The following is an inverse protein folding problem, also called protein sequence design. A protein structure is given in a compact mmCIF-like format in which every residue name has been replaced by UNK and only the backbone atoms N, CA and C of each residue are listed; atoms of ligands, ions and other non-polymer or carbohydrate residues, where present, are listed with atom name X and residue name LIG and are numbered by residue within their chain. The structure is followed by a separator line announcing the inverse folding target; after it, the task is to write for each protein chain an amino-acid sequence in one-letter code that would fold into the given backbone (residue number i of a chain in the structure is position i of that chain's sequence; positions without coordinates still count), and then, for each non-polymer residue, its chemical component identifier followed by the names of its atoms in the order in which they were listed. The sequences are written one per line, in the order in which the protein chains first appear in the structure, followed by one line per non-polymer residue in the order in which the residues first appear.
data_IF_285583385748
#
_entry.id   IF_285583385748
#
_cell.length_a   1.000
_cell.length_b   1.000
_cell.length_c   1.000
_cell.angle_alpha   90.00
_cell.angle_beta   90.00
_cell.angle_gamma   90.00
#
_symmetry.space_group_name_H-M   'P 1'
#
loop_
_entity.id
_entity.type
_entity.pdbx_description
1 polymer ?
#
# COMPACT_ATOMS: atom_id res chain seq x y z
N UNK A 1 -0.98 17.50 13.38
CA UNK A 1 -1.63 18.46 12.85
C UNK A 1 -1.06 19.36 12.03
N UNK A 2 -0.90 19.17 10.75
CA UNK A 2 -1.10 20.32 10.20
C UNK A 2 -2.45 21.05 9.60
N UNK A 3 -2.82 21.91 10.27
CA UNK A 3 -4.32 22.59 9.73
C UNK A 3 -4.29 23.72 9.18
N UNK A 4 -3.14 24.74 8.60
CA UNK A 4 -2.30 25.18 7.55
C UNK A 4 -2.17 24.63 6.75
N UNK A 5 -2.83 25.59 5.74
CA UNK A 5 -2.67 25.76 4.17
C UNK A 5 -1.29 25.67 4.17
N UNK A 6 -0.49 24.37 2.72
CA UNK A 6 0.47 24.11 1.90
C UNK A 6 0.91 25.68 1.78
N UNK A 7 2.08 25.85 1.68
CA UNK A 7 2.86 26.87 1.30
C UNK A 7 2.23 28.32 2.15
N UNK A 8 2.05 28.17 3.09
CA UNK A 8 1.41 29.60 3.90
C UNK A 8 2.94 30.29 4.56
N UNK A 9 3.70 29.54 4.52
CA UNK A 9 4.56 30.21 5.43
C UNK A 9 6.12 30.27 4.21
N UNK A 10 7.15 31.34 4.07
CA UNK A 10 8.34 31.07 3.73
C UNK A 10 9.50 30.40 4.38
N UNK A 11 10.52 30.30 4.07
CA UNK A 11 11.65 29.49 4.43
C UNK A 11 12.15 30.29 6.30
N UNK A 12 12.01 31.27 6.21
CA UNK A 12 11.60 32.11 7.63
C UNK A 12 10.86 32.31 8.45
N UNK A 13 10.03 31.53 8.15
CA UNK A 13 8.24 31.27 9.06
C UNK A 13 7.83 32.15 8.95
N UNK A 14 7.72 33.50 8.21
CA UNK A 14 6.72 34.64 7.69
C UNK A 14 5.58 33.94 6.76
N UNK A 15 4.70 34.34 7.34
CA UNK A 15 3.31 34.12 6.39
C UNK A 15 3.37 35.22 5.06
N UNK A 16 2.57 34.29 4.37
CA UNK A 16 3.13 35.05 2.80
C UNK A 16 1.51 35.14 3.06
N UNK A 17 1.00 36.43 2.04
CA UNK A 17 -0.19 37.11 1.94
C UNK A 17 -0.88 36.04 0.92
N UNK A 18 -0.59 35.48 0.09
CA UNK A 18 -0.37 34.08 -1.27
C UNK A 18 -0.24 32.70 -0.75
N UNK A 19 -0.90 31.60 -0.24
CA UNK A 19 0.07 30.73 -0.17
C UNK A 19 0.79 30.29 -2.07
N UNK A 20 1.49 29.87 -1.86
CA UNK A 20 2.48 29.30 -3.28
C UNK A 20 1.42 28.53 -3.81
N UNK A 21 0.60 27.23 -3.30
CA UNK A 21 -0.23 26.57 -3.51
C UNK A 21 -1.82 27.20 -3.92
N UNK A 22 -2.06 28.03 -3.43
CA UNK A 22 -3.44 28.65 -3.36
C UNK A 22 -4.24 28.14 -4.95
N UNK A 23 -3.64 28.20 -5.69
CA UNK A 23 -4.24 28.21 -6.92
C UNK A 23 -5.08 27.02 -7.35
N UNK A 24 -4.15 25.74 -6.47
CA UNK A 24 -4.28 24.18 -7.00
C UNK A 24 -5.89 24.11 -6.19
N UNK A 25 -6.49 24.95 -4.91
CA UNK A 25 -7.41 24.27 -4.11
C UNK A 25 -8.47 25.57 -4.27
N UNK A 26 -7.97 26.71 -5.41
CA UNK A 26 -9.80 27.46 -5.62
C UNK A 26 -10.46 26.35 -6.65
N UNK A 27 -11.72 27.39 -6.76
CA UNK A 27 -13.01 27.14 -7.85
C UNK A 27 -12.00 26.61 -9.03
N UNK A 28 -11.77 25.44 -9.90
CA UNK A 28 -11.13 25.24 -10.87
C UNK A 28 -9.82 24.76 -10.64
N UNK A 29 -9.25 24.22 -9.57
CA UNK A 29 -8.19 23.58 -9.43
C UNK A 29 -8.35 22.22 -9.28
N UNK A 30 -7.11 21.09 -9.23
CA UNK A 30 -7.06 20.37 -9.42
C UNK A 30 -6.21 19.53 -8.27
N UNK A 31 -6.36 20.32 -7.23
CA UNK A 31 -5.77 19.55 -5.99
C UNK A 31 -6.47 19.56 -5.12
N UNK A 32 -5.96 18.51 -4.07
CA UNK A 32 -7.27 18.03 -3.10
C UNK A 32 -6.39 17.99 -1.51
N UNK A 33 -6.36 18.37 -0.67
CA UNK A 33 -5.52 18.13 0.80
C UNK A 33 -6.39 17.08 0.97
N UNK A 34 -5.38 15.98 1.77
CA UNK A 34 -5.86 14.82 2.06
C UNK A 34 -5.35 14.54 3.46
N UNK A 35 -6.08 14.07 4.18
CA UNK A 35 -6.05 13.38 5.62
C UNK A 35 -4.79 12.07 5.48
N UNK A 36 -3.55 11.61 6.10
CA UNK A 36 -2.76 10.67 5.83
C UNK A 36 -3.59 9.48 5.99
N UNK A 37 -4.73 9.50 7.04
CA UNK A 37 -5.84 8.18 6.79
C UNK A 37 -7.00 7.94 6.44
N UNK A 38 -6.98 9.29 5.20
CA UNK A 38 -8.64 9.08 4.04
C UNK A 38 -7.83 7.94 3.16
N UNK A 39 -9.21 7.42 2.93
CA UNK A 39 -9.30 6.20 1.85
C UNK A 39 -9.48 7.12 -0.01
N UNK A 40 -9.33 8.27 -0.05
CA UNK A 40 -9.42 9.22 -1.18
C UNK A 40 -8.90 8.80 -2.25
N UNK A 41 -7.55 8.98 -1.71
CA UNK A 41 -6.74 8.48 -3.10
C UNK A 41 -6.69 7.35 -3.56
N UNK A 42 -7.15 6.03 -2.71
CA UNK A 42 -6.97 5.28 -2.99
C UNK A 42 -8.60 5.07 -4.46
N UNK A 43 -9.67 5.91 -3.89
CA UNK A 43 -10.79 6.04 -5.07
C UNK A 43 -10.28 6.90 -6.24
N UNK A 44 -9.42 7.77 -5.77
CA UNK A 44 -8.47 8.85 -6.95
C UNK A 44 -7.78 7.95 -8.14
N UNK A 45 -6.87 6.89 -7.24
CA UNK A 45 -6.12 5.76 -8.01
C UNK A 45 -7.33 5.08 -8.92
N UNK A 46 -8.53 4.02 -8.52
CA UNK A 46 -9.00 3.69 -9.13
C UNK A 46 -9.85 4.30 -10.14
N UNK A 47 -10.05 5.66 -10.11
CA UNK A 47 -11.02 5.96 -11.00
C UNK A 47 -10.47 6.43 -12.32
N UNK A 48 -8.63 6.59 -11.98
CA UNK A 48 -7.47 6.62 -12.92
C UNK A 48 -7.50 5.43 -13.54
N UNK A 49 -7.99 4.27 -13.20
CA UNK A 49 -7.87 2.97 -14.01
C UNK A 49 -6.60 2.79 -12.96
N UNK A 50 -5.95 2.95 -12.17
CA UNK A 50 -4.74 2.22 -11.39
C UNK A 50 -5.12 1.64 -10.68
N UNK A 51 -4.94 0.40 -10.41
CA UNK A 51 -4.85 -1.18 -9.46
C UNK A 51 -3.59 -1.33 -9.15
N UNK A 52 -3.28 -1.69 -7.87
CA UNK A 52 -2.72 -2.85 -7.55
C UNK A 52 -2.95 -3.75 -7.93
N UNK A 53 -1.46 -4.68 -8.36
CA UNK A 53 -1.77 -5.84 -8.89
C UNK A 53 -1.52 -7.17 -7.76
N UNK A 54 -1.52 -6.74 -6.52
CA UNK A 54 -1.16 -7.19 -5.49
C UNK A 54 -1.62 -6.27 -4.17
N UNK A 55 -2.93 -7.24 -3.44
CA UNK A 55 -3.51 -6.93 -2.29
C UNK A 55 -2.82 -7.73 -1.29
N UNK A 56 -3.23 -7.44 -0.11
CA UNK A 56 -3.03 -7.64 1.26
C UNK A 56 -3.65 -7.44 1.78
N UNK A 57 -4.50 -8.63 2.60
CA UNK A 57 -5.63 -8.05 3.64
C UNK A 57 -5.57 -9.06 4.57
N UNK A 58 -6.15 -9.17 5.90
CA UNK A 58 -6.25 -9.91 6.52
C UNK A 58 -7.65 -11.00 5.89
N UNK A 59 -7.57 -12.08 6.28
CA UNK A 59 -8.33 -13.40 5.93
C UNK A 59 -9.73 -13.17 7.09
N UNK A 60 -9.82 -12.53 8.31
CA UNK A 60 -10.82 -12.14 8.86
C UNK A 60 -12.06 -10.67 8.37
N UNK A 61 -11.20 -10.30 7.43
CA UNK A 61 -11.97 -8.70 6.92
C UNK A 61 -11.91 -7.75 7.57
N UNK A 62 -11.12 -7.88 8.70
CA UNK A 62 -10.84 -6.42 9.61
C UNK A 62 -9.61 -5.88 9.13
N UNK A 63 -9.34 -4.03 9.47
CA UNK A 63 -8.50 -3.58 8.83
C UNK A 63 -7.28 -4.51 10.07
N UNK A 64 -6.34 -4.66 9.42
CA UNK A 64 -5.42 -5.58 9.95
C UNK A 64 -3.94 -4.70 9.81
N UNK A 65 -2.72 -5.52 10.63
CA UNK A 65 -1.57 -4.90 10.91
C UNK A 65 -1.09 -4.16 9.27
N UNK A 66 -1.02 -3.19 9.64
CA UNK A 66 -0.57 -2.40 8.02
C UNK A 66 0.94 -3.68 7.24
N UNK A 67 0.53 -4.45 6.11
CA UNK A 67 1.93 -4.94 5.81
C UNK A 67 2.28 -4.27 4.67
N UNK A 68 3.73 -4.23 4.87
CA UNK A 68 3.87 -3.32 3.83
C UNK A 68 4.83 -4.42 2.25
N UNK A 69 4.71 -3.93 0.91
CA UNK A 69 4.77 -5.05 0.20
C UNK A 69 5.46 -4.21 -0.83
N UNK A 70 6.56 -5.17 -0.87
CA UNK A 70 7.79 -4.68 -1.85
C UNK A 70 7.60 -5.82 -3.37
N UNK A 71 8.00 -4.85 -4.52
CA UNK A 71 7.57 -5.61 -5.70
C UNK A 71 9.00 -5.58 -6.36
N UNK A 72 9.46 -6.46 -6.83
CA UNK A 72 10.74 -6.65 -7.96
C UNK A 72 10.26 -7.36 -9.33
N UNK A 73 10.77 -6.94 -9.88
CA UNK A 73 10.86 -8.02 -11.64
C UNK A 73 12.35 -8.58 -11.84
N UNK A 74 11.75 -9.63 -12.50
CA UNK A 74 13.50 -10.33 -12.28
C UNK A 74 13.41 -11.56 -13.63
N UNK A 75 13.42 -11.42 -14.71
CA UNK A 75 13.48 -12.37 -15.46
C UNK A 75 12.18 -13.15 -16.37
N UNK A 76 11.40 -12.19 -16.13
CA UNK A 76 9.85 -12.62 -16.50
C UNK A 76 8.82 -12.95 -15.07
N UNK A 77 9.95 -13.20 -14.14
CA UNK A 77 8.53 -13.09 -12.98
C UNK A 77 9.15 -12.03 -12.13
N UNK A 78 7.51 -12.01 -11.31
CA UNK A 78 7.62 -10.89 -9.72
C UNK A 78 7.69 -11.64 -8.81
N UNK A 79 9.03 -10.59 -8.14
CA UNK A 79 9.42 -11.25 -6.52
C UNK A 79 8.47 -10.01 -5.71
N UNK A 80 7.97 -10.82 -4.88
CA UNK A 80 7.04 -10.18 -3.72
C UNK A 80 7.82 -10.53 -2.42
N UNK A 81 8.64 -9.45 -1.65
CA UNK A 81 8.62 -9.54 -0.02
C UNK A 81 7.27 -8.75 0.48
N UNK A 82 6.63 -9.57 1.57
CA UNK A 82 5.86 -8.66 2.24
C UNK A 82 6.69 -8.98 3.54
N UNK A 83 6.59 -8.04 4.48
CA UNK A 83 6.73 -7.69 5.97
C UNK A 83 5.63 -7.02 6.43
N UNK A 84 5.03 -7.72 7.52
CA UNK A 84 3.63 -6.99 8.28
C UNK A 84 4.56 -6.44 9.58
N UNK A 85 3.80 -5.40 10.11
CA UNK A 85 4.75 -4.51 11.18
C UNK A 85 4.03 -4.85 12.37
N UNK A 86 5.48 -4.87 12.82
CA UNK A 86 5.22 -4.99 14.37
C UNK A 86 3.95 -4.02 15.28
N UNK A 87 2.90 -4.94 16.08
CA UNK A 87 2.48 -4.23 16.52
C UNK A 87 2.19 -4.87 17.96
N UNK A 88 2.18 -3.65 19.17
CA UNK A 88 2.49 -4.37 20.29
C UNK A 88 1.14 -5.08 21.21
N UNK A 89 1.57 -6.34 20.99
CA UNK A 89 0.07 -7.24 21.14
C UNK A 89 -0.81 -7.53 19.60
N UNK A 90 0.04 -7.35 18.58
CA UNK A 90 -0.56 -7.89 17.58
C UNK A 90 -1.14 -9.65 18.13
N UNK A 91 -2.33 -9.81 17.30
CA UNK A 91 -2.85 -11.08 16.75
C UNK A 91 -1.87 -11.56 15.90
N UNK A 92 -1.57 -13.15 15.99
CA UNK A 92 -0.93 -13.72 14.44
C UNK A 92 -2.23 -14.12 14.14
N UNK A 93 -2.21 -13.73 12.67
CA UNK A 93 -3.61 -13.67 12.30
C UNK A 93 -3.44 -14.11 10.41
N UNK A 94 -4.23 -14.93 9.97
CA UNK A 94 -3.98 -14.99 8.43
C UNK A 94 -4.35 -14.09 7.93
N UNK A 95 -3.04 -13.49 6.74
CA UNK A 95 -3.75 -12.47 5.41
C UNK A 95 -4.05 -13.50 4.26
N UNK A 96 -4.60 -12.67 3.37
CA UNK A 96 -4.83 -13.03 1.76
C UNK A 96 -4.44 -12.54 0.97
N UNK A 97 -3.41 -12.97 0.32
CA UNK A 97 -2.80 -12.05 -0.60
C UNK A 97 -3.78 -12.59 -2.14
N UNK A 98 -4.01 -11.74 -2.27
CA UNK A 98 -4.76 -11.52 -4.21
C UNK A 98 -4.40 -10.98 -5.39
N UNK A 99 -4.42 -11.83 -6.40
CA UNK A 99 -3.90 -11.70 -7.66
C UNK A 99 -4.44 -11.06 -8.53
N UNK A 100 -4.22 -10.24 -9.55
CA UNK A 100 -5.09 -9.45 -10.41
C UNK A 100 -6.02 -10.80 -11.22
N UNK A 101 -4.94 -11.69 -11.75
CA UNK A 101 -4.73 -12.85 -12.45
C UNK A 101 -4.86 -14.02 -11.74
N UNK A 102 -5.28 -15.12 -11.97
CA UNK A 102 -4.21 -16.86 -11.38
C UNK A 102 -3.17 -16.76 -12.36
N UNK A 103 -2.17 -17.05 -11.16
CA UNK A 103 -0.48 -17.21 -11.11
C UNK A 103 0.09 -17.78 -9.83
N UNK A 104 1.14 -19.11 -11.33
CA UNK A 104 1.65 -19.99 -9.81
C UNK A 104 2.42 -19.08 -8.91
N UNK A 105 2.60 -19.49 -7.63
CA UNK A 105 3.63 -18.74 -6.27
C UNK A 105 4.45 -19.65 -5.88
N UNK A 106 5.68 -19.64 -5.82
CA UNK A 106 6.47 -20.28 -4.91
C UNK A 106 7.55 -19.29 -3.60
N UNK A 107 7.09 -20.06 -2.79
CA UNK A 107 8.11 -19.41 -1.49
C UNK A 107 9.38 -19.42 -1.60
N UNK A 108 10.11 -19.03 -1.64
CA UNK A 108 11.51 -18.41 -2.38
C UNK A 108 12.35 -19.19 -0.71
N UNK A 109 11.76 -19.11 0.49
CA UNK A 109 12.72 -19.70 1.52
C UNK A 109 12.06 -21.37 1.71
N UNK A 110 11.07 -21.97 1.44
CA UNK A 110 10.54 -22.92 1.79
C UNK A 110 10.77 -23.70 0.57
N UNK A 111 10.80 -23.45 -0.95
CA UNK A 111 10.99 -23.88 -1.94
C UNK A 111 9.23 -24.40 -2.27
N UNK A 112 7.94 -24.32 -1.20
CA UNK A 112 6.49 -24.46 -1.26
C UNK A 112 5.93 -23.75 -2.98
N UNK A 113 5.07 -24.54 -3.43
CA UNK A 113 4.82 -24.54 -4.62
C UNK A 113 3.21 -24.12 -4.49
N UNK A 114 2.45 -23.14 -5.63
CA UNK A 114 1.27 -23.48 -5.48
C UNK A 114 0.55 -23.53 -7.28
N UNK A 115 -0.07 -24.05 -7.26
CA UNK A 115 -0.84 -24.24 -8.71
C UNK A 115 -1.67 -22.44 -9.43
N UNK A 116 -1.83 -22.44 -10.23
CA UNK A 116 -2.65 -21.09 -10.34
C UNK A 116 -3.77 -21.23 -9.59
N UNK A 117 -3.50 -19.44 -8.75
CA UNK A 117 -4.40 -19.26 -7.93
C UNK A 117 -4.86 -17.91 -8.05
N UNK A 118 -5.93 -17.02 -7.91
CA UNK A 118 -6.04 -15.63 -7.45
C UNK A 118 -5.85 -14.99 -6.28
N UNK A 119 -6.11 -16.48 -4.95
CA UNK A 119 -6.31 -15.73 -3.70
C UNK A 119 -5.35 -16.73 -3.14
N UNK A 120 -4.20 -16.29 -1.90
CA UNK A 120 -3.09 -17.07 -1.41
C UNK A 120 -3.28 -17.14 0.10
N UNK A 121 -3.86 -17.44 1.15
CA UNK A 121 -3.56 -17.22 2.62
C UNK A 121 -2.42 -17.66 3.03
N UNK A 122 -1.95 -17.06 3.86
CA UNK A 122 -0.42 -16.67 4.36
C UNK A 122 -0.72 -16.43 5.99
N UNK A 123 0.88 -16.67 6.66
CA UNK A 123 1.09 -16.95 7.52
C UNK A 123 2.04 -15.30 7.73
N UNK A 124 2.07 -14.50 7.77
CA UNK A 124 3.21 -13.37 7.65
C UNK A 124 3.64 -13.12 9.21
N UNK A 125 5.04 -13.04 9.29
CA UNK A 125 5.90 -12.91 10.32
C UNK A 125 6.17 -11.66 10.41
N UNK A 126 6.01 -10.85 12.04
CA UNK A 126 6.63 -9.21 12.01
C UNK A 126 7.89 -8.97 11.80
N UNK A 127 8.61 -9.71 11.96
CA UNK A 127 10.19 -9.88 11.69
C UNK A 127 10.58 -10.49 10.54
N UNK A 128 10.25 -11.53 9.80
CA UNK A 128 10.75 -12.08 8.88
C UNK A 128 10.15 -11.65 8.15
N UNK A 129 10.44 -11.47 6.70
CA UNK A 129 9.63 -11.27 5.27
C UNK A 129 9.39 -12.51 4.51
N UNK A 130 8.07 -12.41 4.55
CA UNK A 130 7.76 -13.64 3.52
C UNK A 130 7.80 -13.02 1.83
N UNK A 131 8.93 -14.24 1.35
CA UNK A 131 9.17 -14.34 -0.10
C UNK A 131 8.60 -15.46 -0.99
N UNK A 132 8.16 -14.13 -1.63
CA UNK A 132 7.18 -14.97 -3.34
C UNK A 132 7.48 -14.96 -4.64
N UNK A 133 8.14 -15.89 -5.17
CA UNK A 133 7.65 -15.71 -6.65
C UNK A 133 6.77 -15.89 -7.28
N UNK A 134 5.71 -14.82 -7.91
CA UNK A 134 4.85 -14.90 -8.37
C UNK A 134 5.15 -14.87 -10.49
N UNK A 135 4.41 -16.38 -10.72
CA UNK A 135 4.66 -16.01 -12.17
C UNK A 135 4.12 -17.32 -13.11
#
# INVERSE_FOLDING_TARGET
MADIAPGAFDEHSRARERPVLADLFQAGGNAIIQSPSGDRATTLFARAGLHAPFRVERADGQAGDPVRLFRFRHHGATLLAMLRSFADGGTVAPFTLHLASPAATTDLRSGAKTGPVRRLDLMLDPVTPTLLRVG
#
